data_IF_530052686050
#
_entry.id   IF_530052686050
#
_cell.length_a   1.000
_cell.length_b   1.000
_cell.length_c   1.000
_cell.angle_alpha   90.00
_cell.angle_beta   90.00
_cell.angle_gamma   90.00
#
_symmetry.space_group_name_H-M   'P 1'
#
loop_
_entity.id
_entity.type
_entity.pdbx_description
1 polymer ?
#
# COMPACT_ATOMS: atom_id res chain seq x y z
N UNK A 1 -73.12 25.05 4.66
CA UNK A 1 -72.12 24.16 4.82
C UNK A 1 -70.95 24.41 3.95
N UNK A 2 -70.92 25.50 3.82
CA UNK A 2 -69.75 26.63 2.87
C UNK A 2 -68.64 27.34 3.98
N UNK A 3 -69.48 27.49 5.24
CA UNK A 3 -68.54 28.40 5.83
C UNK A 3 -67.26 27.69 6.60
N UNK A 4 -67.42 26.20 7.27
CA UNK A 4 -66.97 25.63 7.55
C UNK A 4 -65.79 24.92 6.61
N UNK A 5 -66.09 24.68 5.43
CA UNK A 5 -65.16 24.44 4.60
C UNK A 5 -64.16 25.51 4.31
N UNK A 6 -64.42 26.70 4.06
CA UNK A 6 -63.72 27.92 4.57
C UNK A 6 -62.82 28.15 5.67
N UNK A 7 -63.06 27.79 6.72
CA UNK A 7 -62.52 28.18 7.61
C UNK A 7 -61.15 26.60 8.29
N UNK A 8 -61.90 25.80 7.14
CA UNK A 8 -60.88 24.40 7.47
C UNK A 8 -59.27 24.65 6.19
N UNK A 9 -59.62 25.43 5.16
CA UNK A 9 -58.77 25.90 4.57
C UNK A 9 -57.83 26.57 4.91
N UNK A 10 -58.66 27.83 5.27
CA UNK A 10 -57.50 29.12 6.01
C UNK A 10 -56.65 28.34 7.41
N UNK A 11 -57.41 27.32 8.08
CA UNK A 11 -56.66 26.77 8.87
C UNK A 11 -55.40 25.85 8.28
N UNK A 12 -55.56 25.61 7.49
CA UNK A 12 -54.67 24.27 6.59
C UNK A 12 -53.15 24.95 6.05
N UNK A 13 -53.43 26.40 5.29
CA UNK A 13 -52.66 27.39 4.96
C UNK A 13 -51.92 28.09 5.80
N UNK A 14 -52.28 28.42 7.40
CA UNK A 14 -51.77 29.11 8.46
C UNK A 14 -50.90 27.92 8.63
N UNK A 15 -51.02 26.82 8.97
CA UNK A 15 -50.67 25.64 9.57
C UNK A 15 -49.20 25.13 8.91
N UNK A 16 -49.57 25.52 7.33
CA UNK A 16 -48.16 25.10 5.92
C UNK A 16 -47.45 26.57 6.63
N UNK A 17 -47.39 27.47 6.46
CA UNK A 17 -46.54 28.94 6.81
C UNK A 17 -45.91 28.16 8.11
N UNK A 18 -46.55 28.06 9.08
CA UNK A 18 -45.81 27.81 10.48
C UNK A 18 -45.13 26.73 10.34
N UNK A 19 -45.24 25.45 9.56
CA UNK A 19 -44.06 24.63 9.13
C UNK A 19 -42.68 25.12 8.49
N UNK A 20 -43.08 25.88 7.28
CA UNK A 20 -41.81 26.91 6.70
C UNK A 20 -40.89 27.92 7.98
N UNK A 21 -41.72 28.43 8.84
CA UNK A 21 -41.24 29.61 9.68
C UNK A 21 -40.01 28.75 10.42
N UNK A 22 -40.65 27.87 11.13
CA UNK A 22 -40.45 27.33 12.47
C UNK A 22 -39.30 25.85 11.59
N UNK A 23 -39.18 25.39 10.51
CA UNK A 23 -38.18 24.81 9.43
C UNK A 23 -37.09 25.32 9.80
N UNK A 24 -36.12 25.91 10.46
CA UNK A 24 -34.90 25.87 10.97
C UNK A 24 -34.24 25.43 10.15
N UNK A 25 -33.41 25.70 9.49
CA UNK A 25 -31.65 24.81 8.94
C UNK A 25 -31.95 23.90 9.34
N UNK A 26 -31.52 22.84 8.88
CA UNK A 26 -30.82 21.43 9.58
C UNK A 26 -29.69 21.78 9.07
N UNK A 27 -28.91 22.20 10.52
CA UNK A 27 -27.44 21.54 10.32
C UNK A 27 -27.11 20.59 9.80
N UNK A 28 -27.22 20.28 8.25
CA UNK A 28 -26.84 18.80 8.20
C UNK A 28 -25.17 19.49 8.69
N UNK A 29 -24.91 18.88 9.67
CA UNK A 29 -23.44 18.14 9.93
C UNK A 29 -23.30 17.30 8.90
N UNK A 30 -22.50 17.92 7.90
CA UNK A 30 -21.96 16.82 7.29
C UNK A 30 -20.68 16.23 8.09
N UNK A 31 -20.91 14.88 7.95
CA UNK A 31 -20.07 14.04 8.81
C UNK A 31 -18.59 14.49 9.12
N UNK A 32 -18.01 15.36 10.19
CA UNK A 32 -16.87 15.62 10.21
C UNK A 32 -16.31 14.74 8.96
N UNK A 33 -15.15 16.35 8.79
CA UNK A 33 -14.15 16.07 8.04
C UNK A 33 -13.17 15.38 8.77
N UNK A 34 -13.22 13.88 8.67
CA UNK A 34 -12.15 13.03 8.99
C UNK A 34 -11.79 12.70 6.98
N UNK A 35 -11.17 13.86 6.76
CA UNK A 35 -10.22 13.47 5.57
C UNK A 35 -9.68 12.22 5.49
N UNK A 36 -10.02 10.98 5.14
CA UNK A 36 -10.16 9.93 4.66
C UNK A 36 -9.20 10.54 3.55
N UNK A 37 -8.45 10.75 3.46
CA UNK A 37 -7.13 11.22 2.50
C UNK A 37 -7.01 9.93 2.00
N UNK A 38 -7.72 10.18 0.62
CA UNK A 38 -7.79 8.67 0.02
C UNK A 38 -6.41 8.53 -0.62
N UNK A 39 -5.81 7.79 -0.03
CA UNK A 39 -4.02 7.19 -0.27
C UNK A 39 -4.22 6.18 -1.26
N UNK A 40 -4.49 6.46 -2.29
CA UNK A 40 -3.84 5.64 -4.03
C UNK A 40 -2.51 5.28 -2.80
N UNK A 41 -2.95 3.84 -2.95
CA UNK A 41 -1.63 2.81 -2.85
C UNK A 41 -1.52 1.91 -3.65
N UNK A 42 -0.84 1.66 -4.50
CA UNK A 42 -0.21 0.83 -5.62
C UNK A 42 0.58 -0.27 -5.14
N UNK A 43 0.21 -1.37 -5.41
CA UNK A 43 0.79 -2.46 -4.85
C UNK A 43 1.50 -3.51 -5.83
N UNK A 44 2.68 -3.73 -6.12
CA UNK A 44 3.35 -4.23 -7.14
C UNK A 44 4.77 -5.39 -6.72
N UNK A 45 4.10 -6.77 -7.03
CA UNK A 45 5.30 -7.99 -6.93
C UNK A 45 6.08 -8.13 -7.72
N UNK A 46 7.50 -8.26 -7.60
CA UNK A 46 8.21 -8.38 -8.90
C UNK A 46 9.30 -9.58 -8.18
N UNK A 47 9.53 -10.45 -9.06
CA UNK A 47 10.37 -11.93 -8.80
C UNK A 47 11.70 -11.47 -9.79
N UNK A 48 12.95 -11.49 -8.61
CA UNK A 48 14.21 -11.60 -9.39
C UNK A 48 15.14 -12.63 -9.10
N UNK A 49 15.63 -13.33 -10.55
CA UNK A 49 17.30 -14.36 -9.78
C UNK A 49 18.45 -13.76 -9.66
N UNK A 50 19.20 -13.89 -8.13
CA UNK A 50 20.31 -13.72 -7.99
C UNK A 50 21.36 -15.01 -8.16
N UNK A 51 22.16 -14.85 -9.11
CA UNK A 51 23.44 -15.90 -8.99
C UNK A 51 24.11 -16.03 -8.09
N UNK A 52 24.20 -16.63 -7.32
CA UNK A 52 25.33 -17.27 -6.08
C UNK A 52 26.91 -17.90 -6.46
N UNK A 53 27.57 -17.11 -7.75
CA UNK A 53 28.32 -17.91 -8.27
C UNK A 53 28.18 -19.12 -8.99
N UNK A 54 29.10 -20.58 -8.51
CA UNK A 54 28.99 -21.98 -9.14
C UNK A 54 27.81 -22.44 -8.44
N UNK A 55 27.47 -22.29 -6.95
CA UNK A 55 27.11 -22.93 -5.86
C UNK A 55 25.70 -22.98 -6.26
N UNK A 56 24.73 -22.23 -6.99
CA UNK A 56 23.43 -21.68 -7.37
C UNK A 56 23.35 -20.56 -7.55
N UNK A 57 21.70 -20.57 -7.00
CA UNK A 57 20.77 -19.13 -7.19
C UNK A 57 19.71 -18.58 -6.17
N UNK A 58 19.25 -17.91 -5.56
CA UNK A 58 18.20 -17.49 -4.89
C UNK A 58 17.24 -16.47 -6.03
N UNK A 59 15.52 -16.93 -5.79
CA UNK A 59 14.54 -16.60 -6.81
C UNK A 59 14.65 -15.50 -5.72
N UNK A 60 14.40 -14.30 -5.57
CA UNK A 60 13.97 -13.26 -5.03
C UNK A 60 12.67 -12.49 -5.35
N UNK A 61 11.14 -12.60 -3.85
CA UNK A 61 10.04 -12.33 -4.66
C UNK A 61 10.37 -10.94 -3.82
N UNK A 62 10.11 -9.75 -4.15
CA UNK A 62 9.75 -8.51 -3.54
C UNK A 62 8.27 -7.83 -3.76
N UNK A 63 7.32 -7.64 -3.45
CA UNK A 63 6.61 -7.01 -2.85
C UNK A 63 6.60 -5.04 -2.80
N UNK A 64 6.88 -4.62 -3.21
CA UNK A 64 7.18 -2.74 -3.21
C UNK A 64 5.45 -2.05 -3.09
N UNK A 65 4.98 -1.26 -2.54
CA UNK A 65 3.92 -0.41 -2.00
C UNK A 65 4.60 0.93 -2.77
N UNK A 66 3.98 1.79 -3.78
CA UNK A 66 3.55 3.06 -3.65
C UNK A 66 2.61 4.14 -3.40
N UNK A 67 2.88 4.88 -2.94
CA UNK A 67 1.70 6.10 -2.21
C UNK A 67 1.71 7.63 -3.41
N UNK A 68 0.91 7.03 -4.21
CA UNK A 68 0.57 8.18 -5.63
C UNK A 68 0.29 9.56 -5.16
N UNK A 69 -0.21 9.74 -3.73
CA UNK A 69 -0.65 10.51 -2.96
C UNK A 69 1.08 11.48 -2.60
N UNK A 70 1.65 10.88 -2.21
CA UNK A 70 3.40 11.35 -1.55
C UNK A 70 4.56 10.93 -2.12
N UNK A 71 4.44 9.87 -3.44
CA UNK A 71 5.14 9.91 -4.78
C UNK A 71 6.58 8.94 -3.64
N UNK A 72 5.92 8.21 -2.26
CA UNK A 72 7.02 7.38 -1.58
C UNK A 72 6.78 6.30 -1.93
N UNK A 73 7.81 4.90 -2.35
CA UNK A 73 7.84 3.79 -2.36
C UNK A 73 8.19 3.36 -1.12
N UNK A 74 8.23 2.01 -0.52
CA UNK A 74 8.56 1.51 0.23
C UNK A 74 8.75 -0.44 -0.11
N UNK A 75 9.54 -1.09 0.73
CA UNK A 75 9.38 -2.20 0.06
C UNK A 75 8.55 -2.80 1.20
N UNK A 76 7.67 -4.18 1.66
CA UNK A 76 6.89 -4.25 2.32
C UNK A 76 7.39 -5.66 2.96
N UNK A 77 7.52 -6.69 1.77
CA UNK A 77 8.30 -7.92 2.11
C UNK A 77 9.18 -8.27 1.09
N UNK A 78 10.35 -9.09 1.52
CA UNK A 78 11.52 -9.72 1.03
C UNK A 78 10.87 -11.32 1.17
N UNK A 79 10.46 -12.26 0.41
CA UNK A 79 10.59 -13.92 -0.10
C UNK A 79 11.64 -14.17 -0.61
N UNK A 80 12.18 -15.58 -0.66
CA UNK A 80 13.45 -16.12 -1.33
C UNK A 80 13.25 -17.70 -1.24
N UNK A 81 13.66 -18.03 -2.32
CA UNK A 81 13.61 -18.88 -2.38
C UNK A 81 15.15 -20.05 -3.63
N UNK A 82 16.00 -20.78 -2.27
CA UNK A 82 17.10 -21.00 -2.41
C UNK A 82 17.50 -22.61 -3.35
N UNK A 83 17.91 -21.86 -4.25
CA UNK A 83 18.82 -23.30 -5.03
C UNK A 83 20.46 -23.81 -4.86
N UNK A 84 20.75 -24.45 -4.17
CA UNK A 84 21.73 -24.78 -4.54
C UNK A 84 22.18 -26.05 -5.10
N UNK A 85 22.98 -25.69 -5.86
CA UNK A 85 23.58 -27.57 -6.65
C UNK A 85 24.21 -28.47 -5.82
N UNK A 86 23.53 -29.92 -6.09
CA UNK A 86 24.50 -30.47 -4.98
C UNK A 86 25.97 -30.94 -5.25
N UNK A 87 26.56 -30.83 -5.99
CA UNK A 87 27.94 -31.02 -6.24
C UNK A 87 28.88 -29.83 -5.12
N UNK A 88 27.73 -29.11 -4.53
CA UNK A 88 28.62 -27.93 -3.58
C UNK A 88 28.11 -28.39 -2.31
N UNK A 89 27.99 -29.61 -1.83
CA UNK A 89 27.71 -30.02 -0.39
C UNK A 89 28.00 -29.00 1.01
N UNK A 90 29.15 -28.07 0.86
CA UNK A 90 29.36 -27.32 1.69
C UNK A 90 28.73 -25.63 1.49
N UNK A 91 27.97 -25.69 0.23
CA UNK A 91 27.08 -24.71 -0.05
C UNK A 91 25.98 -24.05 0.38
N UNK A 92 25.21 -23.13 0.96
CA UNK A 92 24.39 -22.69 1.55
C UNK A 92 24.07 -21.09 1.06
N UNK A 93 22.76 -20.82 1.27
CA UNK A 93 22.46 -19.35 1.26
C UNK A 93 22.07 -19.27 2.67
N UNK A 94 22.53 -17.99 3.49
CA UNK A 94 22.48 -17.54 4.72
C UNK A 94 21.67 -16.82 4.67
N UNK A 95 21.22 -15.65 3.99
CA UNK A 95 19.78 -14.32 4.36
C UNK A 95 19.93 -13.77 3.07
N UNK A 96 19.41 -13.19 2.32
CA UNK A 96 19.02 -12.11 1.46
C UNK A 96 18.21 -10.67 1.88
N UNK A 97 19.04 -10.11 1.60
CA UNK A 97 18.85 -8.25 1.81
C UNK A 97 18.50 -7.98 0.86
N UNK A 98 17.86 -6.31 1.04
CA UNK A 98 17.59 -5.61 0.18
C UNK A 98 18.08 -3.83 0.99
N UNK A 99 18.73 -3.21 -0.31
CA UNK A 99 18.60 -1.54 -0.06
C UNK A 99 17.56 -0.86 -0.97
N UNK A 100 16.54 0.10 -0.32
CA UNK A 100 16.52 0.84 1.16
C UNK A 100 15.75 -1.10 1.29
N UNK A 101 16.26 -0.97 3.07
CA UNK A 101 15.79 -2.19 3.68
C UNK A 101 14.13 -2.12 3.70
N UNK A 102 13.24 -3.11 4.20
CA UNK A 102 12.15 -3.42 4.30
C UNK A 102 11.44 -2.06 5.35
N UNK A 103 10.10 -1.53 4.73
CA UNK A 103 9.42 -0.50 5.61
C UNK A 103 10.38 1.10 5.16
N UNK A 104 11.46 1.11 4.90
CA UNK A 104 12.73 2.22 4.63
C UNK A 104 11.29 2.92 3.17
N UNK A 105 11.43 4.32 3.57
CA UNK A 105 10.68 4.67 2.67
C UNK A 105 11.42 5.57 1.69
N UNK A 106 11.42 5.58 0.14
CA UNK A 106 12.53 5.82 -0.91
C UNK A 106 11.39 6.65 -1.62
N UNK A 107 11.93 7.40 -2.56
CA UNK A 107 11.37 8.74 -3.66
C UNK A 107 12.01 8.37 -5.28
N UNK A 108 11.54 8.83 -6.20
CA UNK A 108 12.09 9.06 -7.47
C UNK A 108 12.36 8.00 -7.97
N UNK A 109 13.36 7.47 -8.97
CA UNK A 109 14.12 6.62 -9.84
C UNK A 109 14.70 6.37 -8.75
N UNK A 110 14.70 5.03 -7.96
CA UNK A 110 16.01 4.22 -6.91
C UNK A 110 16.31 2.96 -8.31
N UNK A 111 17.73 2.86 -8.31
CA UNK A 111 18.06 1.33 -7.99
C UNK A 111 18.43 0.81 -6.52
N UNK A 112 17.07 -0.48 -6.79
CA UNK A 112 17.11 -1.20 -6.10
C UNK A 112 18.19 -2.43 -5.33
N UNK A 113 18.76 -2.87 -4.35
CA UNK A 113 19.73 -3.63 -4.46
C UNK A 113 19.40 -4.88 -3.86
N UNK A 114 19.98 -5.60 -4.04
CA UNK A 114 19.02 -7.14 -3.42
C UNK A 114 20.79 -7.83 -3.03
N UNK A 115 21.11 -8.20 -2.23
CA UNK A 115 22.40 -9.38 -1.71
C UNK A 115 21.64 -9.94 -1.15
N UNK A 116 22.61 -11.16 -1.71
CA UNK A 116 22.50 -12.44 -1.57
C UNK A 116 23.54 -13.09 -0.69
N UNK A 117 23.14 -13.15 0.56
CA UNK A 117 24.80 -13.85 1.53
C UNK A 117 24.59 -15.12 1.71
N UNK A 118 25.63 -15.99 1.17
CA UNK A 118 26.09 -17.38 0.68
C UNK A 118 27.26 -17.21 1.22
N UNK A 119 27.58 -18.83 1.63
CA UNK A 119 28.47 -19.66 2.00
C UNK A 119 29.23 -20.65 0.41
N UNK A 120 30.17 -20.51 0.78
CA UNK A 120 30.79 -21.65 -0.54
C UNK A 120 32.74 -22.09 0.45
N UNK A 121 32.62 -23.60 0.24
CA UNK A 121 34.30 -24.03 1.28
C UNK A 121 34.28 -23.19 2.44
N UNK A 122 33.41 -22.90 2.89
CA UNK A 122 33.88 -22.00 4.50
C UNK A 122 33.84 -20.81 4.25
N UNK A 123 33.98 -20.29 3.40
CA UNK A 123 34.17 -18.62 3.11
C UNK A 123 32.44 -18.16 2.90
N UNK A 124 32.96 -16.59 3.34
CA UNK A 124 31.65 -16.08 3.38
C UNK A 124 31.43 -15.14 2.32
N UNK A 125 30.63 -15.22 1.31
CA UNK A 125 30.24 -14.27 -0.39
C UNK A 125 29.00 -13.36 -0.31
N UNK A 126 29.37 -12.55 -0.96
CA UNK A 126 27.83 -11.35 -1.09
C UNK A 126 27.70 -11.90 -2.68
N UNK A 127 26.62 -12.10 -3.09
CA UNK A 127 26.24 -11.93 -4.34
C UNK A 127 25.31 -10.66 -4.72
N UNK A 128 25.29 -9.75 -5.35
CA UNK A 128 24.58 -8.39 -5.35
C UNK A 128 23.81 -8.03 -6.57
N UNK A 129 22.73 -8.25 -6.64
CA UNK A 129 22.04 -7.49 -7.99
C UNK A 129 21.19 -6.19 -8.19
N UNK A 130 21.29 -5.13 -9.02
CA UNK A 130 21.07 -4.12 -9.03
C UNK A 130 19.42 -4.01 -9.54
N UNK A 131 18.42 -3.47 -9.50
CA UNK A 131 16.90 -3.62 -11.08
C UNK A 131 16.98 -1.75 -10.25
N UNK A 132 15.71 -1.74 -11.60
CA UNK A 132 15.23 -0.52 -11.78
C UNK A 132 14.16 -0.23 -11.84
N UNK A 133 13.25 -0.02 -11.04
CA UNK A 133 11.74 0.46 -10.66
C UNK A 133 11.35 1.11 -12.04
#
# INVERSE_FOLDING_TARGET
MTYLRKNLIVLSVVFMMLLTVFGGSLNINALENNSVTSRAIESYTKEYVVGCGEIGYSRVKLTIKHNMTTGKSWIVSVKHTDTVYPQYVTGKINSVSTDPAIGKYFSGVISLKIDVHYQNAGEELTATQYFRL
#
